data_IF_384140712158
#
_entry.id   IF_384140712158
#
_cell.length_a   1.000
_cell.length_b   1.000
_cell.length_c   1.000
_cell.angle_alpha   90.00
_cell.angle_beta   90.00
_cell.angle_gamma   90.00
#
_symmetry.space_group_name_H-M   'P 1'
#
loop_
_entity.id
_entity.type
_entity.pdbx_description
1 polymer ?
#
# COMPACT_ATOMS: atom_id res chain seq x y z
N UNK A 1 4.01 12.89 17.92
CA UNK A 1 2.86 12.80 17.58
C UNK A 1 1.91 11.32 17.42
N UNK A 2 1.08 11.40 16.86
CA UNK A 2 0.51 9.88 16.37
C UNK A 2 0.28 10.04 15.07
N UNK A 3 0.95 9.32 13.44
CA UNK A 3 0.50 8.97 12.13
C UNK A 3 0.29 7.65 12.21
N UNK A 4 -0.82 7.71 11.57
CA UNK A 4 -2.03 6.50 10.59
C UNK A 4 -2.30 7.07 9.16
N UNK A 5 -2.32 5.86 8.36
CA UNK A 5 -2.94 6.06 6.70
C UNK A 5 -4.71 5.86 6.80
N UNK A 6 -5.17 6.53 5.81
CA UNK A 6 -6.67 6.41 6.04
C UNK A 6 -6.67 6.39 4.23
N UNK A 7 -7.85 6.15 3.18
CA UNK A 7 -7.90 6.31 2.20
C UNK A 7 -8.34 7.80 1.79
N UNK A 8 -8.23 8.46 1.22
CA UNK A 8 -9.63 9.40 1.22
C UNK A 8 -10.48 9.24 0.85
N UNK A 9 -11.68 10.39 1.54
CA UNK A 9 -12.95 10.15 1.27
C UNK A 9 -13.93 8.99 2.14
N UNK A 10 -13.24 7.57 1.98
CA UNK A 10 -14.10 6.77 2.65
C UNK A 10 -13.13 5.62 3.36
N UNK A 11 -13.55 4.93 3.93
CA UNK A 11 -13.16 3.56 4.27
C UNK A 11 -12.71 2.29 3.02
N UNK A 12 -11.40 2.63 3.08
CA UNK A 12 -10.62 1.10 2.69
C UNK A 12 -10.82 -0.20 3.14
N UNK A 13 -10.47 -1.44 2.28
CA UNK A 13 -9.79 -2.42 3.49
C UNK A 13 -8.41 -2.28 3.85
N UNK A 14 -8.07 -2.80 5.27
CA UNK A 14 -6.99 -2.44 5.86
C UNK A 14 -6.35 -1.71 6.30
N UNK A 15 -7.35 -0.31 6.00
CA UNK A 15 -6.49 1.04 6.30
C UNK A 15 -7.86 1.43 7.44
N UNK A 16 -7.66 2.57 8.11
CA UNK A 16 -8.15 3.57 9.27
C UNK A 16 -9.48 4.15 8.57
N UNK A 17 -10.77 4.22 9.27
CA UNK A 17 -11.52 5.18 8.94
C UNK A 17 -11.29 6.11 8.95
N UNK A 18 -11.25 7.31 7.80
CA UNK A 18 -11.03 8.96 7.36
C UNK A 18 -11.63 9.10 8.73
N UNK A 19 -13.43 9.03 8.90
CA UNK A 19 -14.62 9.94 9.85
C UNK A 19 -13.87 9.51 11.14
N UNK A 20 -13.97 8.12 11.56
CA UNK A 20 -13.03 8.12 12.78
C UNK A 20 -11.64 8.73 13.39
N UNK A 21 -10.70 9.06 12.28
CA UNK A 21 -9.81 9.55 12.47
C UNK A 21 -9.99 11.68 12.33
N UNK A 22 -11.16 11.80 11.76
CA UNK A 22 -11.56 12.84 12.20
C UNK A 22 -12.32 13.31 13.68
N UNK A 23 -13.17 12.26 13.71
CA UNK A 23 -13.58 12.69 15.17
C UNK A 23 -12.90 12.16 16.35
N UNK A 24 -11.47 11.86 16.14
CA UNK A 24 -10.51 11.59 17.13
C UNK A 24 -9.30 12.69 16.97
N UNK A 25 -10.12 13.65 16.29
CA UNK A 25 -8.72 15.43 16.19
C UNK A 25 -7.29 14.73 15.26
N UNK A 26 -7.38 14.07 14.61
CA UNK A 26 -6.62 13.44 13.55
C UNK A 26 -6.87 14.84 12.30
N UNK A 27 -5.77 15.48 11.81
CA UNK A 27 -5.58 15.99 10.44
C UNK A 27 -4.55 15.26 9.53
N UNK A 28 -5.03 15.81 8.39
CA UNK A 28 -4.30 15.48 7.07
C UNK A 28 -2.97 16.29 7.05
N UNK A 29 -1.95 15.57 7.28
CA UNK A 29 -0.58 16.24 7.25
C UNK A 29 -0.04 15.80 5.66
N UNK A 30 -0.18 14.85 4.65
CA UNK A 30 0.27 14.98 3.03
C UNK A 30 -0.82 13.69 2.99
N UNK A 31 -0.87 13.63 1.62
CA UNK A 31 -1.75 13.12 0.46
C UNK A 31 -0.59 12.56 -0.90
N UNK A 32 -0.82 11.19 -0.68
CA UNK A 32 -0.18 10.28 -1.65
C UNK A 32 -1.25 10.40 -3.20
N UNK A 33 -0.58 10.63 -4.40
CA UNK A 33 -1.40 10.26 -5.54
C UNK A 33 -2.08 8.93 -5.36
N UNK A 34 -1.82 8.05 -4.88
CA UNK A 34 -2.41 6.89 -5.07
C UNK A 34 -3.80 6.96 -4.42
N UNK A 35 -4.24 8.14 -3.40
CA UNK A 35 -5.15 8.17 -2.73
C UNK A 35 -5.09 7.76 -1.24
N UNK A 36 -4.26 8.15 -0.98
CA UNK A 36 -3.78 7.64 0.47
C UNK A 36 -3.14 8.54 1.38
N UNK A 37 -3.97 9.12 2.43
CA UNK A 37 -4.14 10.09 3.32
C UNK A 37 -3.11 9.81 4.64
N UNK A 38 -1.94 10.72 5.08
CA UNK A 38 -1.30 10.62 6.17
C UNK A 38 -1.77 11.36 7.43
N UNK A 39 -2.85 11.28 7.96
CA UNK A 39 -3.37 11.60 9.17
C UNK A 39 -2.38 11.69 9.97
N UNK A 40 -2.80 12.80 11.30
CA UNK A 40 -1.77 13.30 12.12
C UNK A 40 -2.34 13.93 13.34
N UNK A 41 -2.16 13.44 14.43
CA UNK A 41 -2.32 13.78 15.93
C UNK A 41 -1.03 14.51 16.52
N UNK A 42 -1.18 16.08 16.72
CA UNK A 42 0.07 16.44 17.38
C UNK A 42 -0.40 16.38 18.88
N UNK A 43 0.61 15.56 19.66
CA UNK A 43 0.69 15.63 21.40
C UNK A 43 1.34 16.71 22.06
N UNK A 44 2.10 17.62 20.99
CA UNK A 44 3.05 18.87 22.12
C UNK A 44 2.69 19.94 20.94
N UNK A 45 2.34 20.98 21.41
CA UNK A 45 2.24 22.48 20.93
C UNK A 45 3.79 22.66 19.86
N UNK A 46 3.18 22.76 18.65
CA UNK A 46 4.29 23.21 17.64
C UNK A 46 4.98 22.37 17.37
N UNK A 47 4.43 21.14 17.00
CA UNK A 47 4.71 19.53 16.17
C UNK A 47 4.79 19.93 15.24
N UNK A 48 5.88 19.79 14.15
CA UNK A 48 5.94 19.60 12.64
C UNK A 48 5.17 18.53 12.18
N UNK A 49 4.05 18.50 11.19
CA UNK A 49 3.37 17.56 10.98
C UNK A 49 4.59 17.27 10.01
N UNK A 50 4.31 15.64 9.77
CA UNK A 50 5.16 14.44 9.30
C UNK A 50 4.81 15.25 7.41
N UNK A 51 5.51 14.15 6.81
CA UNK A 51 5.44 14.02 5.31
C UNK A 51 5.59 13.22 4.51
N UNK A 52 5.20 12.30 3.59
CA UNK A 52 5.63 11.43 2.71
C UNK A 52 6.83 11.48 2.37
N UNK A 53 7.60 10.56 2.07
CA UNK A 53 8.95 10.73 1.55
C UNK A 53 8.29 10.66 0.21
N UNK A 54 8.85 10.93 -1.01
CA UNK A 54 8.95 11.46 -2.90
C UNK A 54 8.65 9.85 -3.19
N UNK A 55 8.90 9.16 -2.38
CA UNK A 55 8.92 7.53 -3.56
C UNK A 55 7.24 7.28 -3.35
N UNK A 56 6.89 7.54 -1.92
CA UNK A 56 5.56 7.13 -1.29
C UNK A 56 4.43 7.83 -1.70
N UNK A 57 5.00 9.63 -1.75
CA UNK A 57 4.02 10.31 -2.41
C UNK A 57 3.52 10.54 -3.85
N UNK A 58 4.68 9.93 -4.58
CA UNK A 58 4.48 9.54 -6.13
C UNK A 58 4.48 8.30 -6.23
N UNK A 59 3.53 7.02 -5.98
CA UNK A 59 4.29 5.86 -5.88
C UNK A 59 3.78 5.19 -7.31
N UNK A 60 5.32 4.84 -7.98
CA UNK A 60 5.60 4.12 -8.97
C UNK A 60 6.79 3.28 -8.73
N UNK A 61 6.22 2.41 -9.77
CA UNK A 61 7.37 0.82 -9.17
C UNK A 61 7.82 0.96 -11.03
N UNK A 62 9.18 0.67 -10.85
CA UNK A 62 10.09 0.66 -12.40
C UNK A 62 10.40 -0.08 -13.27
N UNK A 63 9.05 -1.27 -13.20
CA UNK A 63 9.22 -2.48 -14.02
C UNK A 63 7.76 -2.55 -14.42
N UNK A 64 7.75 -3.03 -15.69
CA UNK A 64 7.11 -3.56 -16.22
C UNK A 64 6.23 -4.77 -15.45
N UNK A 65 4.92 -5.20 -16.02
CA UNK A 65 4.33 -6.44 -15.63
C UNK A 65 4.04 -6.31 -14.12
N UNK A 66 3.69 -7.04 -12.91
CA UNK A 66 3.09 -6.87 -11.93
C UNK A 66 4.01 -7.23 -10.90
N UNK A 67 4.60 -6.20 -9.66
CA UNK A 67 5.12 -5.92 -8.90
C UNK A 67 4.31 -6.21 -7.55
N UNK A 68 5.04 -6.86 -7.04
CA UNK A 68 4.22 -6.82 -5.58
C UNK A 68 5.21 -6.40 -4.30
N UNK A 69 5.27 -5.67 -3.31
CA UNK A 69 5.93 -5.47 -2.27
C UNK A 69 4.86 -6.08 -1.08
N UNK A 70 5.86 -6.25 -0.02
CA UNK A 70 4.48 -7.09 1.47
C UNK A 70 5.73 -7.42 2.29
N UNK A 71 4.93 -7.52 3.48
CA UNK A 71 5.71 -7.85 5.18
C UNK A 71 4.97 -9.01 5.44
N UNK A 72 5.28 -9.60 6.33
CA UNK A 72 5.05 -10.73 7.11
C UNK A 72 3.98 -10.05 8.36
N UNK A 73 3.53 -8.58 8.33
CA UNK A 73 3.08 -7.88 9.56
C UNK A 73 1.62 -8.50 9.21
N UNK A 74 0.82 -8.83 8.60
CA UNK A 74 -0.40 -9.35 8.39
C UNK A 74 -0.50 -10.64 7.82
N UNK A 75 -1.20 -11.89 8.70
CA UNK A 75 -1.01 -13.14 8.24
C UNK A 75 -1.76 -13.27 7.23
N UNK A 76 -2.69 -12.20 6.83
CA UNK A 76 -3.24 -12.26 5.19
C UNK A 76 -2.42 -12.88 4.17
N UNK A 77 -1.24 -12.12 4.24
CA UNK A 77 0.31 -11.90 3.54
C UNK A 77 0.68 -13.24 3.33
N UNK A 78 1.05 -13.53 4.43
CA UNK A 78 1.55 -15.01 4.69
C UNK A 78 0.67 -16.31 3.66
N UNK A 79 -0.73 -16.25 3.75
CA UNK A 79 -1.15 -17.04 3.52
C UNK A 79 -1.74 -16.97 1.92
N UNK A 80 -1.90 -15.79 1.16
CA UNK A 80 -2.02 -15.47 -0.19
C UNK A 80 -1.22 -14.73 -0.93
N UNK A 81 0.06 -14.28 -0.49
CA UNK A 81 1.17 -14.07 -1.54
C UNK A 81 2.02 -15.23 -2.11
N UNK A 82 2.10 -16.91 -1.86
CA UNK A 82 2.44 -17.87 -2.16
C UNK A 82 1.09 -17.83 -2.95
N UNK A 83 0.09 -18.12 -2.90
CA UNK A 83 -0.68 -18.71 -4.09
C UNK A 83 -1.32 -17.52 -5.15
N UNK A 84 -0.65 -16.09 -4.90
CA UNK A 84 -0.59 -15.53 -6.05
C UNK A 84 0.22 -15.89 -7.09
N UNK A 85 1.62 -16.05 -6.60
CA UNK A 85 2.60 -16.44 -7.36
C UNK A 85 2.67 -17.87 -7.88
N UNK A 86 1.75 -18.35 -7.14
CA UNK A 86 1.30 -19.90 -7.65
C UNK A 86 0.40 -19.84 -9.23
N UNK A 87 -0.72 -19.18 -8.62
CA UNK A 87 -1.30 -18.49 -9.77
C UNK A 87 -0.96 -17.68 -10.88
N UNK A 88 0.03 -16.60 -10.43
CA UNK A 88 0.61 -15.96 -12.00
C UNK A 88 1.60 -17.01 -12.74
N UNK A 89 1.83 -17.88 -12.13
CA UNK A 89 3.03 -19.09 -12.73
C UNK A 89 1.87 -19.78 -13.52
N UNK A 90 0.84 -20.49 -13.27
CA UNK A 90 0.15 -21.15 -13.88
C UNK A 90 -0.01 -20.46 -14.76
N UNK A 91 -1.07 -19.75 -15.19
CA UNK A 91 -1.46 -18.34 -15.99
C UNK A 91 -0.12 -17.42 -17.00
N UNK A 92 1.06 -17.55 -16.59
CA UNK A 92 1.92 -17.21 -17.47
C UNK A 92 2.02 -16.01 -17.09
N UNK A 93 1.44 -15.22 -15.89
CA UNK A 93 1.50 -13.60 -15.37
C UNK A 93 2.89 -13.53 -15.06
N UNK A 94 3.14 -12.28 -15.81
CA UNK A 94 4.59 -11.96 -15.23
C UNK A 94 4.12 -10.97 -13.75
N UNK A 95 4.89 -11.60 -12.76
CA UNK A 95 5.33 -11.05 -11.43
C UNK A 95 6.08 -11.04 -10.86
N UNK A 96 6.38 -10.10 -10.09
CA UNK A 96 8.11 -10.18 -9.16
C UNK A 96 6.99 -9.49 -8.01
N UNK A 97 8.10 -10.24 -7.15
CA UNK A 97 7.16 -10.79 -5.95
C UNK A 97 8.72 -10.10 -4.60
N UNK A 98 8.74 -8.88 -3.98
CA UNK A 98 9.36 -8.22 -2.85
C UNK A 98 9.34 -8.51 -1.73
N UNK A 99 9.70 -8.88 -1.25
CA UNK A 99 9.71 -9.31 0.37
C UNK A 99 10.62 -7.99 1.17
N UNK A 100 9.53 -7.36 1.88
CA UNK A 100 10.74 -6.28 3.06
C UNK A 100 10.28 -6.84 4.03
N UNK A 101 12.01 -7.01 4.04
CA UNK A 101 12.40 -7.86 5.57
C UNK A 101 13.28 -7.17 6.56
N UNK A 102 13.46 -5.74 5.90
CA UNK A 102 14.26 -4.83 7.01
C UNK A 102 14.18 -2.68 6.68
N UNK A 103 14.04 -2.63 7.64
CA UNK A 103 14.15 -1.34 7.67
C UNK A 103 14.37 -0.45 6.29
N UNK A 104 15.82 -1.04 5.42
CA UNK A 104 16.23 0.11 4.45
C UNK A 104 15.05 -0.03 3.29
N UNK A 105 14.93 -1.17 3.12
CA UNK A 105 14.07 -2.00 2.10
C UNK A 105 12.41 -1.48 1.89
N UNK A 106 12.27 -0.96 3.86
CA UNK A 106 10.63 -0.66 3.93
C UNK A 106 10.60 0.63 3.79
N UNK A 107 11.66 1.52 3.58
CA UNK A 107 11.73 3.01 3.22
C UNK A 107 11.67 3.43 1.66
N UNK A 108 12.22 2.38 1.12
CA UNK A 108 12.62 2.29 -0.43
C UNK A 108 11.57 1.69 -1.01
N UNK A 109 10.32 1.28 -0.39
CA UNK A 109 8.59 0.70 -0.83
C UNK A 109 8.63 2.12 -1.95
N UNK A 110 7.94 1.90 -3.00
CA UNK A 110 7.40 3.32 -3.81
C UNK A 110 5.72 2.95 -3.69
N UNK A 111 5.34 3.36 -1.94
CA UNK A 111 4.06 3.05 -1.63
C UNK A 111 3.94 3.69 -0.34
N UNK A 112 3.03 4.34 -0.15
CA UNK A 112 2.82 4.86 1.42
C UNK A 112 2.33 3.84 2.64
N UNK A 113 2.05 2.35 1.89
CA UNK A 113 1.95 1.32 2.34
C UNK A 113 2.60 0.15 2.29
N UNK A 114 3.48 -0.23 2.95
CA UNK A 114 4.52 -1.61 2.91
C UNK A 114 3.98 -2.71 3.09
N UNK A 115 2.77 -3.14 3.45
CA UNK A 115 2.15 -4.39 4.47
C UNK A 115 2.19 -4.89 3.08
N UNK A 116 1.41 -4.32 2.14
CA UNK A 116 1.18 -5.04 0.95
C UNK A 116 0.60 -3.59 -0.52
N UNK A 117 1.62 -3.52 -1.16
CA UNK A 117 1.73 -2.64 -2.43
C UNK A 117 1.86 -3.63 -4.01
N UNK A 118 0.48 -3.20 -4.98
CA UNK A 118 0.56 -4.29 -6.22
C UNK A 118 0.72 -3.05 -7.02
N UNK A 119 1.18 -3.08 -7.78
CA UNK A 119 2.24 -2.65 -9.05
C UNK A 119 1.33 -3.40 -10.68
N UNK A 120 1.06 -2.73 -11.51
CA UNK A 120 1.40 -2.85 -12.81
C UNK A 120 1.73 -1.95 -13.86
N UNK A 121 2.84 -2.58 -14.37
CA UNK A 121 3.07 -1.17 -15.94
C UNK A 121 3.57 -0.10 -14.72
N UNK A 122 4.30 -0.11 -13.93
CA UNK A 122 4.70 0.65 -12.82
C UNK A 122 3.73 1.72 -12.24
N UNK A 123 1.93 1.49 -12.65
CA UNK A 123 1.35 2.06 -11.53
C UNK A 123 0.35 0.83 -10.50
N UNK A 124 0.65 2.18 -8.90
CA UNK A 124 -0.01 1.75 -8.18
C UNK A 124 -1.42 1.21 -8.08
N UNK A 125 -2.25 -0.43 -8.46
CA UNK A 125 -3.46 -0.60 -8.22
C UNK A 125 -3.70 -0.46 -6.79
N UNK A 126 -3.07 -1.63 -5.95
CA UNK A 126 -4.13 -1.33 -4.01
C UNK A 126 -3.11 -1.87 -3.23
N UNK A 127 -3.53 -1.36 -2.24
CA UNK A 127 -2.73 -1.68 -0.76
C UNK A 127 -3.79 -3.01 -0.16
N UNK A 128 -4.65 -3.42 -0.57
CA UNK A 128 -5.81 -4.55 0.00
C UNK A 128 -5.05 -5.72 -0.54
N UNK A 129 -4.80 -6.51 0.70
CA UNK A 129 -4.23 -7.96 0.27
C UNK A 129 -5.63 -8.69 -0.71
N UNK A 130 -4.86 -9.14 -2.11
CA UNK A 130 -5.89 -9.94 -3.00
C UNK A 130 -5.40 -11.27 -2.81
N UNK A 131 -6.94 -12.12 -2.98
CA UNK A 131 -6.40 -13.41 -3.29
C UNK A 131 -6.26 -13.85 -4.53
N UNK A 132 -5.96 -15.10 -4.98
CA UNK A 132 -5.39 -15.58 -6.61
C UNK A 132 -6.48 -15.24 -7.94
N UNK A 133 -7.81 -15.26 -7.07
CA UNK A 133 -8.98 -15.26 -7.56
C UNK A 133 -9.33 -13.78 -8.15
N UNK A 134 -8.92 -12.50 -7.25
CA UNK A 134 -8.93 -11.46 -7.09
C UNK A 134 -7.47 -10.88 -8.35
N UNK A 135 -6.58 -11.86 -7.63
CA UNK A 135 -5.48 -10.90 -8.58
C UNK A 135 -5.49 -11.60 -9.97
N UNK A 136 -5.88 -12.52 -10.64
CA UNK A 136 -6.23 -13.25 -11.87
C UNK A 136 -7.42 -12.29 -12.21
N UNK A 137 -8.44 -11.78 -11.65
CA UNK A 137 -9.59 -11.08 -12.23
C UNK A 137 -8.74 -9.40 -12.22
N UNK A 138 -7.62 -9.10 -11.91
CA UNK A 138 -6.64 -7.67 -12.12
C UNK A 138 -6.19 -7.89 -13.27
N UNK A 139 -5.62 -9.34 -13.74
CA UNK A 139 -4.76 -9.84 -14.59
C UNK A 139 -5.51 -9.35 -16.17
N UNK A 140 -6.38 -9.97 -15.78
CA UNK A 140 -7.86 -9.99 -17.17
C UNK A 140 -8.05 -8.37 -16.99
N UNK A 141 -7.95 -7.27 -16.39
CA UNK A 141 -8.29 -6.09 -16.74
C UNK A 141 -7.48 -5.85 -17.58
N UNK A 142 -7.74 -5.24 -19.03
CA UNK A 142 -7.43 -4.74 -19.90
C UNK A 142 -7.79 -3.34 -20.09
N UNK A 143 -6.40 -2.02 -20.21
CA UNK A 143 -7.34 -0.85 -20.06
C UNK A 143 -7.73 -0.35 -20.83
#
# INVERSE_FOLDING_TARGET
GVCILCAEGRKREFLADPKFLAYKGFMTADISDCGINLMYLPLVPDAEPPKFKECAKHPRADEDGFVLYYTDQCPYTYYWVPRIQEAAKEYGIPLKVIYVADKETARNVPAPVTTYALFRDGTFLTQSIQSDKKFLALAEMTD
#
